data_IF_058923648962
#
_entry.id   IF_058923648962
#
_cell.length_a   1.000
_cell.length_b   1.000
_cell.length_c   1.000
_cell.angle_alpha   90.00
_cell.angle_beta   90.00
_cell.angle_gamma   90.00
#
_symmetry.space_group_name_H-M   'P 1'
#
loop_
_entity.id
_entity.type
_entity.pdbx_description
1 polymer ?
#
# COMPACT_ATOMS: atom_id res chain seq x y z
N UNK A 1 72.54 -34.60 5.77
CA UNK A 1 71.10 -33.37 6.05
C UNK A 1 70.55 -32.37 5.24
N UNK A 2 71.18 -31.76 4.21
CA UNK A 2 70.70 -30.80 2.98
C UNK A 2 69.88 -31.79 2.15
N UNK A 3 69.75 -33.14 1.64
CA UNK A 3 69.30 -33.96 0.52
C UNK A 3 67.37 -34.01 1.64
N UNK A 4 67.21 -34.01 2.50
CA UNK A 4 65.88 -34.26 3.29
C UNK A 4 65.24 -32.82 2.87
N UNK A 5 65.62 -31.52 3.06
CA UNK A 5 64.75 -30.74 3.22
C UNK A 5 64.91 -30.14 1.30
N UNK A 6 65.04 -30.65 0.77
CA UNK A 6 64.90 -30.08 -0.83
C UNK A 6 63.67 -31.22 -1.29
N UNK A 7 63.72 -32.69 -0.70
CA UNK A 7 62.40 -33.35 -1.58
C UNK A 7 61.06 -33.02 -0.31
N UNK A 8 61.10 -32.38 0.35
CA UNK A 8 59.96 -31.81 1.01
C UNK A 8 59.29 -30.25 0.54
N UNK A 9 60.10 -29.75 0.12
CA UNK A 9 59.93 -28.59 -1.38
C UNK A 9 59.14 -29.13 -2.26
N UNK A 10 60.22 -30.22 -3.02
CA UNK A 10 59.25 -30.60 -4.37
C UNK A 10 57.95 -30.85 -4.36
N UNK A 11 57.51 -31.31 -2.92
CA UNK A 11 56.12 -31.97 -3.09
C UNK A 11 55.18 -30.73 -2.91
N UNK A 12 55.49 -29.91 -2.23
CA UNK A 12 54.65 -28.94 -1.66
C UNK A 12 54.08 -28.46 -3.16
N UNK A 13 55.18 -28.12 -4.08
CA UNK A 13 54.83 -27.30 -5.43
C UNK A 13 54.05 -28.37 -6.68
N UNK A 14 53.74 -29.06 -6.52
CA UNK A 14 53.40 -30.24 -7.28
C UNK A 14 51.97 -30.12 -6.53
N UNK A 15 51.57 -30.09 -4.66
CA UNK A 15 50.33 -29.84 -4.53
C UNK A 15 49.56 -28.78 -4.92
N UNK A 16 50.16 -27.52 -5.01
CA UNK A 16 49.59 -26.49 -5.83
C UNK A 16 49.41 -26.13 -7.08
N UNK A 17 50.16 -27.28 -7.70
CA UNK A 17 50.37 -26.99 -9.11
C UNK A 17 48.23 -27.92 -10.09
N UNK A 18 48.19 -29.12 -8.35
CA UNK A 18 47.96 -29.47 -8.69
C UNK A 18 46.24 -29.35 -8.43
N UNK A 19 45.78 -28.75 -7.67
CA UNK A 19 44.91 -27.59 -6.81
C UNK A 19 44.23 -26.42 -7.94
N UNK A 20 45.13 -25.59 -8.60
CA UNK A 20 45.13 -24.69 -9.60
C UNK A 20 44.24 -25.43 -10.95
N UNK A 21 44.92 -27.07 -11.15
CA UNK A 21 44.11 -27.59 -12.71
C UNK A 21 43.08 -28.10 -12.32
N UNK A 22 42.18 -28.42 -11.25
CA UNK A 22 41.44 -29.11 -10.75
C UNK A 22 40.17 -27.86 -10.65
N UNK A 23 41.16 -26.68 -10.27
CA UNK A 23 39.80 -25.22 -10.30
C UNK A 23 39.43 -25.28 -11.42
N UNK A 24 40.75 -24.89 -12.32
CA UNK A 24 40.18 -24.60 -13.69
C UNK A 24 39.41 -25.65 -14.65
N UNK A 25 38.94 -26.72 -14.38
CA UNK A 25 38.53 -27.69 -15.21
C UNK A 25 37.22 -27.83 -14.47
N UNK A 26 37.12 -27.29 -12.94
CA UNK A 26 35.54 -27.63 -12.48
C UNK A 26 34.81 -25.58 -13.02
N UNK A 27 35.82 -25.23 -13.37
CA UNK A 27 35.46 -23.41 -14.25
C UNK A 27 35.03 -23.74 -15.35
N UNK A 28 35.52 -24.72 -16.16
CA UNK A 28 34.83 -24.38 -17.74
C UNK A 28 33.83 -25.90 -17.31
N UNK A 29 33.69 -26.49 -16.90
CA UNK A 29 32.19 -27.48 -16.78
C UNK A 29 31.27 -26.73 -15.71
N UNK A 30 31.74 -25.35 -15.29
CA UNK A 30 30.42 -24.30 -14.82
C UNK A 30 30.19 -23.40 -15.78
N UNK A 31 31.11 -23.59 -17.27
CA UNK A 31 30.81 -22.86 -18.72
C UNK A 31 30.07 -23.27 -19.25
N UNK A 32 30.38 -24.80 -19.44
CA UNK A 32 29.43 -25.83 -20.44
C UNK A 32 27.84 -26.02 -19.75
N UNK A 33 27.27 -25.62 -18.60
CA UNK A 33 26.57 -26.36 -18.11
C UNK A 33 25.36 -24.69 -18.17
N UNK A 34 25.74 -23.64 -18.71
CA UNK A 34 25.22 -22.78 -18.80
C UNK A 34 25.02 -22.21 -20.37
N UNK A 35 24.69 -23.39 -21.14
CA UNK A 35 24.17 -23.47 -22.47
C UNK A 35 22.89 -23.04 -22.62
N UNK A 36 21.59 -21.68 -21.98
CA UNK A 36 20.88 -21.43 -22.35
C UNK A 36 20.12 -21.95 -23.80
N UNK A 37 19.36 -22.24 -24.46
CA UNK A 37 19.28 -21.77 -25.65
C UNK A 37 19.02 -20.74 -26.18
N UNK A 38 19.87 -20.45 -27.39
CA UNK A 38 19.81 -19.43 -28.40
C UNK A 38 18.91 -18.09 -28.69
N UNK A 39 17.60 -18.71 -28.31
CA UNK A 39 16.28 -18.24 -28.45
C UNK A 39 16.44 -16.78 -27.99
N UNK A 40 17.05 -16.59 -26.75
CA UNK A 40 16.88 -15.39 -25.61
C UNK A 40 17.76 -13.97 -25.89
N UNK A 41 18.79 -14.44 -26.85
CA UNK A 41 19.78 -13.93 -27.08
C UNK A 41 19.14 -12.12 -28.01
N UNK A 42 18.32 -11.74 -27.49
CA UNK A 42 17.76 -10.05 -28.02
C UNK A 42 18.28 -9.42 -27.25
N UNK A 43 18.87 -8.15 -27.79
CA UNK A 43 20.27 -7.18 -27.35
C UNK A 43 19.00 -6.01 -26.48
N UNK A 44 17.67 -6.26 -26.43
CA UNK A 44 16.67 -5.20 -26.20
C UNK A 44 16.21 -5.21 -24.84
N UNK A 45 16.57 -6.25 -24.06
CA UNK A 45 16.39 -6.66 -22.44
C UNK A 45 17.23 -6.57 -21.15
N UNK A 46 17.17 -5.56 -20.51
CA UNK A 46 17.91 -5.63 -19.60
C UNK A 46 18.05 -7.11 -18.35
N UNK A 47 19.06 -7.72 -19.07
CA UNK A 47 19.53 -8.93 -17.62
C UNK A 47 19.99 -8.63 -16.72
N UNK A 48 19.01 -8.57 -15.67
CA UNK A 48 19.45 -8.32 -14.49
C UNK A 48 20.19 -9.37 -13.90
N UNK A 49 21.26 -8.89 -12.90
CA UNK A 49 22.00 -10.23 -12.18
C UNK A 49 21.32 -11.28 -11.96
N UNK A 50 21.57 -12.87 -11.56
CA UNK A 50 21.09 -13.79 -10.71
C UNK A 50 20.78 -12.94 -9.42
N UNK A 51 21.80 -12.46 -8.90
CA UNK A 51 21.63 -12.21 -7.14
C UNK A 51 20.80 -10.85 -6.61
N UNK A 52 20.22 -10.13 -8.28
CA UNK A 52 19.52 -9.04 -7.74
C UNK A 52 18.14 -9.66 -7.90
N UNK A 53 17.75 -10.57 -8.79
CA UNK A 53 16.64 -11.30 -9.12
C UNK A 53 16.19 -12.16 -7.46
N UNK A 54 17.56 -12.78 -6.78
CA UNK A 54 17.25 -13.40 -5.37
C UNK A 54 17.17 -12.52 -4.73
N UNK A 55 17.44 -11.29 -4.27
CA UNK A 55 17.71 -10.51 -3.57
C UNK A 55 16.25 -9.42 -3.51
N UNK A 56 16.45 -8.51 -4.78
CA UNK A 56 15.29 -7.28 -4.88
C UNK A 56 14.09 -7.70 -4.76
N UNK A 57 13.67 -9.18 -5.18
CA UNK A 57 12.27 -9.19 -5.65
C UNK A 57 11.63 -9.53 -4.63
N UNK A 58 12.60 -10.40 -3.29
CA UNK A 58 11.98 -11.12 -2.24
C UNK A 58 11.47 -9.89 -1.27
N UNK A 59 12.14 -8.99 -0.97
CA UNK A 59 12.12 -7.88 -0.76
C UNK A 59 11.43 -6.75 -0.65
N UNK A 60 10.47 -6.87 -1.92
CA UNK A 60 9.89 -6.12 -2.23
C UNK A 60 8.43 -6.62 -1.68
N UNK A 61 7.77 -8.01 -1.89
CA UNK A 61 6.69 -7.99 -0.50
C UNK A 61 6.98 -8.11 0.44
N UNK A 62 8.09 -8.32 1.23
CA UNK A 62 8.61 -7.72 2.57
C UNK A 62 8.29 -6.24 2.85
N UNK A 63 8.94 -5.36 2.07
CA UNK A 63 8.72 -3.83 1.99
C UNK A 63 7.67 -3.05 2.28
N UNK A 64 6.87 -4.20 1.30
CA UNK A 64 5.16 -3.80 1.29
C UNK A 64 4.51 -3.81 2.57
N UNK A 65 4.68 -5.02 3.00
CA UNK A 65 4.03 -5.70 4.15
C UNK A 65 4.53 -4.73 5.67
N UNK A 66 5.88 -4.16 5.33
CA UNK A 66 6.36 -3.77 6.78
C UNK A 66 5.78 -1.72 6.38
N UNK A 67 5.56 -1.32 5.54
CA UNK A 67 4.91 -0.24 5.07
C UNK A 67 3.40 -0.09 5.15
N UNK A 68 2.92 -0.94 4.69
CA UNK A 68 1.21 -0.86 5.29
C UNK A 68 0.93 -0.70 6.71
N UNK A 69 1.96 -2.16 7.50
CA UNK A 69 2.02 -2.28 8.33
C UNK A 69 1.44 -1.36 9.32
N UNK A 70 2.22 -0.19 9.50
CA UNK A 70 2.18 0.41 10.52
C UNK A 70 0.44 1.59 9.90
N UNK A 71 0.43 1.69 8.70
CA UNK A 71 -0.64 2.34 8.22
C UNK A 71 -2.13 1.24 9.11
N UNK A 72 -2.06 0.33 9.09
CA UNK A 72 -2.95 -0.55 9.25
C UNK A 72 -3.14 -0.63 11.09
N UNK A 73 -2.37 -0.52 11.30
CA UNK A 73 -1.81 -0.33 13.09
C UNK A 73 -2.85 1.35 13.22
N UNK A 74 -1.93 2.07 12.96
CA UNK A 74 -2.46 3.52 13.15
C UNK A 74 -4.40 3.43 13.13
N UNK A 75 -4.67 3.02 11.55
CA UNK A 75 -5.92 2.79 11.57
C UNK A 75 -7.02 2.24 12.76
N UNK A 76 -6.67 1.06 12.95
CA UNK A 76 -6.97 0.49 14.02
C UNK A 76 -7.20 0.69 15.76
N UNK A 77 -6.16 1.57 15.66
CA UNK A 77 -5.77 2.59 16.92
C UNK A 77 -6.96 3.47 17.44
N UNK A 78 -7.35 4.46 15.80
CA UNK A 78 -7.91 5.80 16.13
C UNK A 78 -9.35 5.70 16.03
N UNK A 79 -9.77 3.97 15.70
CA UNK A 79 -11.18 3.50 15.60
C UNK A 79 -11.69 2.54 15.78
N UNK A 80 -12.39 1.87 17.33
CA UNK A 80 -12.80 0.64 17.47
C UNK A 80 -14.36 0.31 16.91
N UNK A 81 -14.14 -0.47 15.99
CA UNK A 81 -15.52 -1.04 15.59
C UNK A 81 -15.80 -2.42 16.88
N UNK A 82 -17.24 -2.65 16.38
CA UNK A 82 -17.42 -3.95 16.78
C UNK A 82 -16.91 -4.92 16.21
N UNK A 83 -15.88 -6.70 17.02
CA UNK A 83 -15.82 -7.52 15.95
C UNK A 83 -16.40 -7.72 14.44
N UNK A 84 -16.01 -8.39 13.94
CA UNK A 84 -16.55 -8.73 12.19
C UNK A 84 -16.71 -9.88 13.05
N UNK A 85 -17.81 -10.91 12.34
CA UNK A 85 -18.59 -12.27 12.33
C UNK A 85 -17.46 -13.02 11.43
N UNK A 86 -17.19 -14.49 11.13
CA UNK A 86 -16.68 -14.95 10.38
C UNK A 86 -17.27 -14.96 9.60
N UNK A 87 -16.94 -14.16 8.17
CA UNK A 87 -17.40 -14.29 6.91
C UNK A 87 -16.47 -15.27 6.06
N UNK A 88 -17.36 -15.76 4.59
CA UNK A 88 -16.76 -16.65 4.09
C UNK A 88 -15.51 -16.10 3.08
N UNK A 89 -15.64 -14.97 3.07
CA UNK A 89 -14.37 -14.07 2.10
C UNK A 89 -13.15 -14.19 3.19
N UNK A 90 -13.20 -13.79 4.30
CA UNK A 90 -12.39 -14.17 5.21
C UNK A 90 -11.20 -15.20 5.57
N UNK A 91 -12.52 -16.43 5.35
CA UNK A 91 -11.94 -17.54 5.31
C UNK A 91 -10.95 -18.37 4.44
N UNK A 92 -11.59 -17.50 2.89
CA UNK A 92 -11.19 -18.13 1.93
C UNK A 92 -9.63 -17.36 1.94
N UNK A 93 -9.09 -16.05 2.50
CA UNK A 93 -8.75 -15.18 2.32
C UNK A 93 -7.07 -15.95 3.15
N UNK A 94 -7.51 -16.37 4.28
CA UNK A 94 -6.49 -17.46 5.26
C UNK A 94 -6.53 -18.46 5.14
N UNK A 95 -7.14 -19.33 3.64
CA UNK A 95 -7.25 -20.57 3.30
C UNK A 95 -5.76 -20.10 2.58
N UNK A 96 -6.30 -19.54 1.31
CA UNK A 96 -5.08 -18.73 0.47
C UNK A 96 -3.51 -18.51 1.21
N UNK A 97 -3.87 -17.42 2.35
CA UNK A 97 -2.12 -17.67 3.15
C UNK A 97 -1.83 -18.76 3.94
N UNK A 98 -2.61 -20.13 4.63
CA UNK A 98 -1.97 -21.13 4.49
C UNK A 98 -1.28 -21.92 4.10
N UNK A 99 -2.02 -21.96 2.43
CA UNK A 99 -1.42 -22.41 1.46
C UNK A 99 -0.17 -21.66 1.13
N UNK A 100 -0.08 -20.20 1.22
CA UNK A 100 1.36 -20.23 0.80
C UNK A 100 2.04 -20.56 1.84
N UNK A 101 1.84 -20.70 3.11
CA UNK A 101 2.67 -20.91 4.16
C UNK A 101 3.63 -22.27 4.20
N UNK A 102 2.77 -23.49 3.77
CA UNK A 102 2.72 -24.59 3.51
C UNK A 102 3.92 -24.61 2.28
N UNK A 103 3.31 -24.04 1.42
CA UNK A 103 4.51 -23.79 0.44
C UNK A 103 5.85 -23.69 0.68
N UNK A 104 5.91 -22.30 1.83
CA UNK A 104 7.21 -21.54 2.10
C UNK A 104 7.89 -22.12 2.61
N UNK A 105 7.22 -23.18 3.64
CA UNK A 105 7.62 -24.55 4.59
C UNK A 105 8.31 -25.46 3.64
N UNK A 106 7.48 -25.75 2.71
CA UNK A 106 8.17 -27.03 1.81
C UNK A 106 9.06 -26.55 1.51
N UNK A 107 9.41 -25.16 0.81
CA UNK A 107 10.59 -24.58 -0.01
C UNK A 107 11.93 -24.74 1.17
N UNK A 108 11.22 -24.12 2.26
CA UNK A 108 12.64 -24.04 3.72
C UNK A 108 12.70 -25.80 3.83
N UNK A 109 12.02 -26.63 3.95
CA UNK A 109 12.41 -28.08 3.92
C UNK A 109 13.49 -28.77 3.07
N UNK A 110 13.11 -28.68 1.66
CA UNK A 110 14.08 -28.66 0.53
C UNK A 110 14.90 -28.21 0.64
N UNK A 111 15.48 -26.69 1.12
CA UNK A 111 16.73 -25.89 1.31
C UNK A 111 17.34 -26.85 2.43
N UNK A 112 16.73 -27.62 3.34
CA UNK A 112 17.40 -28.79 4.50
C UNK A 112 17.93 -29.51 3.80
N UNK A 113 17.19 -30.25 3.20
CA UNK A 113 17.15 -31.60 2.82
C UNK A 113 18.38 -31.52 1.43
N UNK A 114 18.31 -30.64 0.92
CA UNK A 114 19.77 -30.33 -0.03
C UNK A 114 21.28 -29.76 0.58
N UNK A 115 21.04 -29.49 2.15
CA UNK A 115 22.61 -29.17 3.01
C UNK A 115 22.73 -30.93 3.16
N UNK A 116 21.80 -31.35 4.04
CA UNK A 116 22.13 -32.47 4.30
C UNK A 116 23.03 -33.29 3.24
N UNK A 117 22.26 -33.30 2.47
CA UNK A 117 22.76 -34.46 1.05
C UNK A 117 23.95 -33.85 -0.04
N UNK A 118 23.78 -32.16 0.19
CA UNK A 118 25.50 -31.54 -0.64
C UNK A 118 25.51 -30.38 0.26
N UNK A 119 26.98 -31.09 0.54
CA UNK A 119 28.02 -30.68 1.40
C UNK A 119 28.15 -29.06 1.14
N UNK A 120 27.91 -28.23 0.37
CA UNK A 120 27.84 -26.80 0.29
C UNK A 120 26.86 -26.06 -0.76
N UNK A 121 26.21 -25.29 0.36
CA UNK A 121 25.08 -24.62 -0.07
C UNK A 121 25.07 -23.02 0.22
N UNK A 122 24.93 -21.92 -0.62
CA UNK A 122 24.96 -20.89 0.11
C UNK A 122 24.19 -20.03 0.91
N UNK A 123 24.40 -19.76 2.00
CA UNK A 123 23.44 -19.02 2.89
C UNK A 123 22.32 -18.48 2.22
N UNK A 124 22.78 -17.64 0.96
CA UNK A 124 21.48 -16.65 0.43
C UNK A 124 19.86 -17.62 -0.09
N UNK A 125 20.68 -18.88 -0.21
CA UNK A 125 19.49 -19.75 -1.09
C UNK A 125 18.29 -20.36 0.69
N UNK A 126 18.98 -20.21 1.82
CA UNK A 126 18.00 -20.07 3.23
C UNK A 126 17.41 -19.07 3.45
N UNK A 127 17.69 -17.81 3.25
CA UNK A 127 17.46 -16.49 3.59
C UNK A 127 16.35 -16.18 2.85
N UNK A 128 16.08 -17.23 1.62
CA UNK A 128 15.06 -16.95 0.59
C UNK A 128 13.65 -17.08 1.84
N UNK A 129 13.30 -18.89 1.64
CA UNK A 129 12.16 -19.04 2.53
C UNK A 129 11.93 -18.50 3.80
N UNK A 130 12.81 -18.04 4.40
CA UNK A 130 12.84 -17.82 5.57
C UNK A 130 12.39 -16.12 5.86
N UNK A 131 12.23 -15.22 4.96
CA UNK A 131 11.63 -14.05 4.63
C UNK A 131 10.66 -14.43 3.89
N UNK A 132 10.28 -14.99 3.20
CA UNK A 132 9.34 -15.48 2.63
C UNK A 132 7.91 -15.69 4.05
N UNK A 133 8.28 -16.55 4.49
CA UNK A 133 7.47 -17.50 5.93
C UNK A 133 7.32 -15.86 6.91
N UNK A 134 8.31 -15.12 7.10
CA UNK A 134 8.21 -14.35 7.98
C UNK A 134 6.74 -13.55 7.28
N UNK A 135 7.29 -13.19 6.31
CA UNK A 135 6.24 -11.82 5.47
C UNK A 135 4.83 -12.87 5.75
N UNK A 136 4.63 -13.88 5.22
CA UNK A 136 3.27 -14.65 5.41
C UNK A 136 2.64 -14.59 6.87
N UNK A 137 3.16 -14.93 7.61
CA UNK A 137 2.87 -14.88 9.43
C UNK A 137 3.11 -13.43 9.27
N UNK A 138 3.77 -12.32 8.63
CA UNK A 138 3.18 -11.28 9.21
C UNK A 138 1.39 -10.72 8.72
N UNK A 139 1.45 -11.45 7.62
CA UNK A 139 0.24 -10.96 6.79
C UNK A 139 -1.27 -11.62 7.33
N UNK A 140 -0.61 -13.26 8.14
CA UNK A 140 -1.95 -13.55 9.04
C UNK A 140 -2.02 -12.75 10.00
N UNK A 141 -1.31 -12.46 11.06
CA UNK A 141 -1.20 -11.06 12.03
C UNK A 141 -2.10 -10.26 11.52
N UNK A 142 -2.05 -9.67 10.34
CA UNK A 142 -2.32 -8.71 10.20
C UNK A 142 -3.99 -9.22 9.37
N UNK A 143 -4.40 -10.02 8.88
CA UNK A 143 -5.97 -10.61 8.98
C UNK A 143 -6.55 -10.49 10.39
N UNK A 144 -6.24 -11.29 11.18
CA UNK A 144 -6.36 -11.62 12.58
C UNK A 144 -6.54 -10.61 13.32
N UNK A 145 -5.92 -9.37 12.92
CA UNK A 145 -5.65 -7.80 13.79
C UNK A 145 -7.18 -7.36 13.37
N UNK A 146 -6.84 -7.35 11.91
CA UNK A 146 -8.43 -6.78 11.03
C UNK A 146 -9.31 -7.29 11.67
N UNK A 147 -10.01 -8.15 11.54
CA UNK A 147 -10.90 -9.23 12.20
C UNK A 147 -11.43 -8.93 13.58
N UNK A 148 -10.25 -9.17 14.66
CA UNK A 148 -10.98 -8.38 16.08
C UNK A 148 -11.28 -6.88 16.46
N UNK A 149 -11.05 -6.04 14.61
CA UNK A 149 -11.31 -4.76 15.45
C UNK A 149 -12.01 -4.22 14.26
N UNK A 150 -13.02 -5.63 13.70
CA UNK A 150 -14.15 -4.94 12.24
C UNK A 150 -13.99 -4.03 11.40
N UNK A 151 -12.54 -3.67 10.99
CA UNK A 151 -11.99 -3.47 9.65
C UNK A 151 -12.18 -3.79 8.20
N UNK A 152 -13.07 -3.70 7.51
CA UNK A 152 -12.97 -3.90 6.19
C UNK A 152 -11.69 -3.75 5.28
N UNK A 153 -10.91 -4.38 4.67
CA UNK A 153 -9.69 -4.32 4.37
C UNK A 153 -9.47 -3.33 3.03
N UNK A 154 -10.42 -3.33 2.49
CA UNK A 154 -10.39 -2.66 1.28
C UNK A 154 -9.74 -1.55 1.05
N UNK A 155 -9.18 -0.45 2.11
CA UNK A 155 -9.57 1.11 2.27
C UNK A 155 -7.86 1.29 1.54
N UNK A 156 -6.54 0.41 1.74
CA UNK A 156 -5.32 0.57 1.62
C UNK A 156 -5.11 0.27 0.19
N UNK A 157 -6.18 -0.88 -0.40
CA UNK A 157 -5.49 -1.58 -1.91
C UNK A 157 -5.79 -0.76 -3.10
N UNK A 158 -6.82 0.80 -2.82
CA UNK A 158 -7.50 1.19 -4.26
C UNK A 158 -6.21 2.22 -4.10
N UNK A 159 -5.53 2.51 -3.88
CA UNK A 159 -3.81 3.60 -3.82
C UNK A 159 -3.01 2.45 -4.92
N UNK A 160 -3.11 1.36 -4.71
CA UNK A 160 -2.14 0.24 -5.33
C UNK A 160 -2.65 -0.10 -6.90
N UNK A 161 -3.26 0.36 -7.20
CA UNK A 161 -4.09 -0.35 -8.57
C UNK A 161 -3.23 0.20 -9.69
N UNK A 162 -2.36 1.51 -9.71
CA UNK A 162 -0.98 1.71 -10.47
C UNK A 162 0.56 0.96 -10.16
N UNK A 163 0.35 0.25 -9.46
CA UNK A 163 1.60 0.04 -9.48
C UNK A 163 2.13 -1.72 -10.23
N UNK A 164 1.74 -1.56 -11.80
CA UNK A 164 1.94 -2.48 -12.92
C UNK A 164 4.06 -2.63 -12.06
N UNK A 165 4.03 -4.06 -11.36
CA UNK A 165 5.01 -4.62 -11.34
C UNK A 165 6.11 -4.96 -13.12
N UNK A 166 6.55 -5.02 -13.21
CA UNK A 166 7.32 -5.23 -14.67
C UNK A 166 7.68 -6.89 -14.92
N UNK A 167 6.90 -7.46 -15.20
CA UNK A 167 6.61 -9.18 -15.51
C UNK A 167 7.64 -9.75 -16.18
N UNK A 168 8.64 -10.15 -15.07
CA UNK A 168 9.93 -10.79 -16.01
C UNK A 168 9.58 -12.20 -16.17
N UNK A 169 9.93 -12.77 -17.36
CA UNK A 169 9.42 -14.26 -17.68
C UNK A 169 10.46 -15.11 -16.80
N UNK A 170 10.06 -15.92 -16.20
CA UNK A 170 10.06 -16.80 -14.85
C UNK A 170 10.34 -18.31 -15.12
N UNK A 171 11.06 -18.88 -15.56
CA UNK A 171 11.83 -19.84 -15.89
C UNK A 171 11.69 -21.01 -15.09
N UNK A 172 10.33 -21.15 -13.62
CA UNK A 172 10.22 -22.39 -12.67
C UNK A 172 8.88 -21.77 -12.13
N UNK A 173 8.24 -23.58 -12.52
CA UNK A 173 7.52 -24.10 -12.54
C UNK A 173 6.38 -23.96 -11.10
N UNK A 174 7.31 -23.86 -9.93
CA UNK A 174 7.52 -23.33 -8.51
C UNK A 174 6.73 -21.86 -8.77
N UNK A 175 7.63 -21.22 -9.40
CA UNK A 175 6.99 -19.98 -8.87
C UNK A 175 6.11 -19.19 -9.94
N UNK A 176 5.54 -20.04 -10.83
CA UNK A 176 4.14 -19.79 -11.50
C UNK A 176 2.79 -20.10 -10.13
N UNK A 177 3.25 -21.18 -10.00
CA UNK A 177 2.13 -21.30 -8.81
C UNK A 177 2.13 -20.52 -7.42
N UNK A 178 3.07 -20.35 -6.95
CA UNK A 178 2.96 -18.97 -5.59
C UNK A 178 2.85 -17.59 -6.39
N UNK A 179 3.35 -17.79 -7.64
CA UNK A 179 2.55 -16.05 -8.08
C UNK A 179 1.37 -15.65 -8.64
N UNK A 180 0.89 -17.24 -9.09
CA UNK A 180 -1.02 -17.35 -9.23
C UNK A 180 -1.33 -16.82 -7.56
N UNK A 181 -0.86 -17.49 -6.60
CA UNK A 181 -1.54 -17.77 -5.23
C UNK A 181 -1.19 -16.32 -4.90
N UNK A 182 -0.43 -15.28 -4.83
CA UNK A 182 0.02 -14.20 -4.90
C UNK A 182 -1.07 -13.04 -5.56
N UNK A 183 -1.68 -13.33 -6.66
CA UNK A 183 -2.44 -12.52 -7.58
C UNK A 183 -3.65 -12.97 -6.59
N UNK A 184 -4.00 -13.97 -6.68
CA UNK A 184 -5.61 -14.10 -6.00
C UNK A 184 -5.20 -13.57 -4.87
N UNK A 185 -4.42 -13.52 -4.37
CA UNK A 185 -4.46 -13.03 -2.63
C UNK A 185 -4.75 -11.30 -2.63
N UNK A 186 -4.02 -10.56 -3.96
CA UNK A 186 -3.97 -8.82 -4.08
C UNK A 186 -5.75 -8.89 -4.67
N UNK A 187 -5.84 -9.99 -5.50
CA UNK A 187 -7.58 -9.85 -5.78
C UNK A 187 -8.65 -9.80 -4.85
N UNK A 188 -8.25 -10.83 -4.14
CA UNK A 188 -9.41 -10.96 -2.61
C UNK A 188 -9.33 -10.00 -1.57
N UNK A 189 -8.08 -9.43 -1.87
CA UNK A 189 -7.43 -8.40 -0.78
C UNK A 189 -8.46 -7.19 -0.97
N UNK A 190 -8.43 -6.42 -2.20
CA UNK A 190 -9.13 -5.34 -3.47
C UNK A 190 -10.48 -5.64 -2.86
N UNK A 191 -11.34 -6.79 -2.55
CA UNK A 191 -12.28 -6.74 -2.85
C UNK A 191 -12.89 -6.46 -0.88
N UNK A 192 -14.02 -5.40 -0.67
CA UNK A 192 -14.55 -5.37 0.93
C UNK A 192 -15.05 -6.59 0.91
N UNK A 193 -14.54 -7.05 2.52
CA UNK A 193 -15.40 -7.77 2.64
C UNK A 193 -16.80 -7.41 3.15
N UNK A 194 -17.85 -7.71 2.41
CA UNK A 194 -19.49 -7.36 2.64
C UNK A 194 -19.91 -7.78 3.92
N UNK A 195 -20.58 -7.35 5.03
CA UNK A 195 -20.38 -8.34 6.17
C UNK A 195 -22.00 -9.36 5.49
N UNK A 196 -21.79 -10.72 5.80
CA UNK A 196 -22.68 -11.95 5.01
C UNK A 196 -23.93 -11.16 5.58
N UNK A 197 -25.19 -11.05 4.24
CA UNK A 197 -26.72 -11.35 4.74
C UNK A 197 -27.00 -12.37 5.38
N UNK A 198 -26.36 -13.34 5.95
CA UNK A 198 -26.72 -14.37 6.44
C UNK A 198 -26.50 -14.36 7.90
N UNK A 199 -27.42 -13.96 8.11
CA UNK A 199 -28.36 -14.17 9.72
C UNK A 199 -30.15 -14.18 9.59
N UNK A 200 -30.70 -14.70 9.07
CA UNK A 200 -32.55 -14.44 9.31
C UNK A 200 -32.39 -14.59 10.97
N UNK A 201 -32.27 -13.11 11.57
CA UNK A 201 -32.65 -12.42 12.79
C UNK A 201 -33.68 -11.31 11.77
N UNK A 202 -34.87 -10.86 11.85
CA UNK A 202 -35.41 -9.71 12.19
C UNK A 202 -35.38 -9.45 13.42
N UNK A 203 -33.72 -9.07 13.74
CA UNK A 203 -33.32 -7.97 14.45
C UNK A 203 -33.22 -7.02 13.90
N UNK A 204 -34.13 -5.78 14.17
CA UNK A 204 -34.29 -4.58 14.66
C UNK A 204 -33.22 -3.53 13.77
N UNK A 205 -33.47 -3.91 12.29
CA UNK A 205 -32.72 -2.85 11.46
C UNK A 205 -34.34 -1.54 11.88
N UNK A 206 -34.68 -1.98 12.82
CA UNK A 206 -35.20 -0.03 13.49
C UNK A 206 -33.88 0.39 13.81
N UNK A 207 -33.89 0.72 13.04
CA UNK A 207 -32.90 2.38 13.49
C UNK A 207 -33.56 2.73 14.69
N UNK A 208 -32.64 3.00 16.00
CA UNK A 208 -33.69 3.36 16.84
C UNK A 208 -34.47 4.57 16.70
N UNK A 209 -35.94 4.26 17.06
CA UNK A 209 -36.69 5.34 16.68
C UNK A 209 -36.04 6.83 16.10
N UNK A 210 -35.51 6.95 17.25
CA UNK A 210 -34.59 8.40 17.14
C UNK A 210 -33.82 8.82 16.58
N UNK A 211 -32.64 7.36 15.64
CA UNK A 211 -32.25 7.71 14.24
C UNK A 211 -32.85 7.77 13.13
N UNK A 212 -34.17 7.57 13.14
CA UNK A 212 -35.09 7.80 11.99
C UNK A 212 -35.09 9.37 11.14
N UNK A 213 -35.03 9.19 10.02
CA UNK A 213 -35.00 10.82 9.39
C UNK A 213 -36.10 11.46 9.79
N UNK A 214 -37.45 11.08 10.38
CA UNK A 214 -38.56 10.99 10.68
C UNK A 214 -38.37 11.80 12.09
N UNK A 215 -37.31 11.61 12.82
CA UNK A 215 -36.92 12.43 14.23
C UNK A 215 -35.86 13.65 13.80
N UNK A 216 -35.15 12.73 12.80
CA UNK A 216 -33.61 14.07 12.72
C UNK A 216 -34.12 15.22 11.64
N UNK A 217 -35.04 15.01 10.93
CA UNK A 217 -35.68 16.17 10.09
C UNK A 217 -36.01 17.43 10.77
N UNK A 218 -37.17 16.92 11.58
CA UNK A 218 -37.91 18.36 12.39
C UNK A 218 -37.01 18.76 13.52
N UNK A 219 -36.12 18.01 13.97
CA UNK A 219 -35.18 18.23 15.23
C UNK A 219 -34.05 19.02 14.81
N UNK A 220 -33.37 18.75 13.16
CA UNK A 220 -32.88 19.73 12.84
C UNK A 220 -33.20 20.83 12.37
N UNK A 221 -34.02 21.09 11.81
CA UNK A 221 -34.90 22.21 11.03
C UNK A 221 -35.67 23.40 12.57
N UNK A 222 -35.74 22.85 13.97
CA UNK A 222 -35.86 23.48 15.23
C UNK A 222 -34.86 24.55 15.37
N UNK A 223 -33.59 23.26 15.27
CA UNK A 223 -32.02 24.23 15.55
C UNK A 223 -31.99 24.67 14.43
N UNK A 224 -31.91 24.70 13.29
CA UNK A 224 -31.77 25.65 12.04
C UNK A 224 -32.41 26.90 11.96
N UNK A 225 -33.83 26.84 12.17
CA UNK A 225 -34.74 27.98 12.29
C UNK A 225 -34.39 28.48 13.67
N UNK A 226 -33.83 28.15 14.81
CA UNK A 226 -33.17 29.24 15.81
C UNK A 226 -31.64 29.61 15.53
N UNK A 227 -31.07 29.08 15.09
CA UNK A 227 -30.00 29.63 14.60
C UNK A 227 -29.98 30.72 13.62
N UNK A 228 -30.68 30.64 12.60
CA UNK A 228 -31.31 31.40 11.45
C UNK A 228 -31.98 33.14 11.93
N UNK A 229 -33.01 32.63 12.73
CA UNK A 229 -33.33 34.33 13.81
C UNK A 229 -32.53 34.89 14.01
N UNK A 230 -31.31 33.92 15.15
CA UNK A 230 -30.61 35.18 15.74
C UNK A 230 -29.76 35.39 14.43
N UNK A 231 -29.32 34.21 13.39
CA UNK A 231 -28.31 35.08 12.47
C UNK A 231 -28.70 36.74 11.73
N UNK A 232 -30.44 36.55 11.77
CA UNK A 232 -30.88 38.04 11.07
C UNK A 232 -31.06 38.85 12.13
N UNK A 233 -31.41 38.58 13.36
CA UNK A 233 -31.54 39.79 14.49
C UNK A 233 -29.90 40.54 14.36
N UNK A 234 -28.61 39.74 14.14
CA UNK A 234 -27.57 40.05 14.18
C UNK A 234 -27.21 41.05 12.99
N UNK A 235 -27.45 40.36 12.05
CA UNK A 235 -27.47 40.90 10.76
C UNK A 235 -28.22 42.70 10.72
N UNK A 236 -29.67 42.53 11.02
CA UNK A 236 -30.53 43.87 11.43
C UNK A 236 -29.52 44.67 12.06
N UNK A 237 -29.10 44.52 13.13
CA UNK A 237 -28.30 45.13 14.23
C UNK A 237 -27.09 46.01 13.35
N UNK A 238 -26.32 45.32 12.85
CA UNK A 238 -25.05 45.51 12.12
C UNK A 238 -25.45 46.64 11.10
N UNK A 239 -26.75 46.72 9.84
CA UNK A 239 -27.14 47.15 9.44
C UNK A 239 -27.46 48.38 10.16
N UNK A 240 -28.55 48.62 11.07
CA UNK A 240 -28.75 49.99 11.61
C UNK A 240 -27.78 50.63 12.12
N UNK A 241 -26.73 50.18 12.52
CA UNK A 241 -24.95 50.27 13.18
C UNK A 241 -24.83 50.72 11.77
N UNK A 242 -24.24 50.64 10.84
CA UNK A 242 -23.71 50.87 9.58
C UNK A 242 -24.90 52.02 8.85
N UNK A 243 -25.82 52.18 9.27
CA UNK A 243 -26.99 53.62 8.86
C UNK A 243 -26.80 54.87 9.57
N UNK A 244 -26.78 54.66 11.13
CA UNK A 244 -26.36 55.46 11.93
C UNK A 244 -24.94 56.08 12.01
N UNK A 245 -24.09 55.24 11.73
CA UNK A 245 -22.26 55.65 11.42
C UNK A 245 -22.73 56.66 10.08
N UNK A 246 -23.39 56.01 8.99
CA UNK A 246 -23.33 56.93 7.84
C UNK A 246 -23.78 57.66 7.89
N UNK A 247 -25.23 58.48 8.55
CA UNK A 247 -25.76 59.61 8.78
C UNK A 247 -24.72 60.56 9.76
N UNK A 248 -24.02 60.13 11.19
CA UNK A 248 -23.47 60.93 11.80
C UNK A 248 -21.75 61.47 11.03
N UNK A 249 -21.49 60.31 9.90
CA UNK A 249 -20.44 60.83 8.66
C UNK A 249 -21.15 62.12 7.99
N UNK A 250 -22.53 61.87 7.53
CA UNK A 250 -23.29 62.87 7.03
C UNK A 250 -22.92 64.27 6.82
N UNK A 251 -23.12 64.23 8.69
CA UNK A 251 -23.63 65.17 9.39
C UNK A 251 -22.26 66.05 9.80
N UNK A 252 -21.05 65.62 10.29
CA UNK A 252 -19.43 66.13 10.33
C UNK A 252 -18.97 66.32 9.32
N UNK A 253 -19.71 65.61 8.11
CA UNK A 253 -18.72 66.46 6.77
C UNK A 253 -18.68 68.05 6.15
N UNK A 254 -17.46 68.78 6.85
CA UNK A 254 -17.40 69.80 5.50
C UNK A 254 -17.12 69.45 4.49
N UNK A 255 -18.01 70.68 3.66
CA UNK A 255 -17.65 70.46 2.24
C UNK A 255 -16.19 71.27 2.16
N UNK A 256 -15.55 70.16 1.42
CA UNK A 256 -14.67 70.34 0.84
C UNK A 256 -14.87 69.50 -0.47
N UNK A 257 -15.23 70.18 -1.34
CA UNK A 257 -15.16 70.02 -3.03
C UNK A 257 -14.52 69.76 -3.55
N UNK A 258 -13.78 68.01 -4.23
CA UNK A 258 -12.25 67.90 -4.53
C UNK A 258 -12.97 66.59 -5.30
N UNK A 259 -13.03 67.13 -6.93
CA UNK A 259 -12.96 66.44 -7.92
C UNK A 259 -11.99 65.54 -8.04
N UNK A 260 -11.89 64.36 -8.88
CA UNK A 260 -10.78 63.72 -8.88
C UNK A 260 -10.77 62.48 -8.18
N UNK A 261 -11.32 60.76 -8.39
CA UNK A 261 -11.04 59.90 -7.76
C UNK A 261 -11.82 59.05 -8.39
N UNK A 262 -12.31 58.82 -9.45
CA UNK A 262 -13.24 57.76 -10.48
C UNK A 262 -12.29 57.13 -10.99
N UNK A 263 -11.56 56.21 -10.84
CA UNK A 263 -11.06 55.29 -11.60
C UNK A 263 -10.68 53.58 -11.35
N UNK A 264 -10.62 53.40 -9.83
CA UNK A 264 -9.82 52.10 -9.44
C UNK A 264 -10.86 50.96 -9.10
N UNK A 265 -12.00 51.56 -8.67
CA UNK A 265 -13.07 50.69 -7.74
C UNK A 265 -13.96 49.81 -9.24
N UNK A 266 -13.98 50.74 -10.46
CA UNK A 266 -14.75 49.99 -11.44
C UNK A 266 -13.59 48.32 -12.41
N UNK A 267 -12.33 48.46 -11.95
CA UNK A 267 -11.42 47.74 -12.56
C UNK A 267 -11.46 46.08 -11.37
N UNK A 268 -11.74 46.08 -10.19
CA UNK A 268 -12.24 45.82 -9.28
C UNK A 268 -13.57 44.66 -8.93
N UNK A 269 -14.42 44.94 -9.89
CA UNK A 269 -15.98 44.66 -10.40
C UNK A 269 -15.74 43.53 -11.26
N UNK A 270 -15.03 43.99 -12.51
CA UNK A 270 -15.13 42.99 -13.76
C UNK A 270 -14.33 41.96 -13.45
N UNK A 271 -13.07 42.00 -12.51
CA UNK A 271 -12.44 40.95 -12.31
C UNK A 271 -12.97 39.57 -11.08
N UNK A 272 -14.27 40.29 -10.40
CA UNK A 272 -14.94 39.06 -9.74
C UNK A 272 -15.90 38.64 -10.30
N UNK A 273 -16.63 39.55 -11.51
CA UNK A 273 -17.50 38.31 -12.39
C UNK A 273 -16.65 37.40 -13.23
N UNK A 274 -15.56 37.46 -14.09
CA UNK A 274 -14.75 36.94 -14.40
C UNK A 274 -14.50 35.70 -13.69
N UNK A 275 -14.04 35.63 -12.07
CA UNK A 275 -13.86 34.92 -11.52
C UNK A 275 -15.17 33.68 -11.50
N UNK A 276 -15.95 34.22 -10.84
CA UNK A 276 -17.72 33.77 -10.86
C UNK A 276 -17.91 32.73 -12.15
N UNK A 277 -17.82 33.41 -13.53
CA UNK A 277 -17.82 32.93 -14.90
C UNK A 277 -17.26 31.44 -14.65
N UNK A 278 -15.71 31.28 -14.83
CA UNK A 278 -15.04 30.23 -14.64
C UNK A 278 -15.09 29.18 -13.49
N UNK A 279 -16.03 29.75 -12.22
CA UNK A 279 -16.68 28.79 -11.45
C UNK A 279 -17.79 28.13 -12.03
N UNK A 280 -18.53 28.46 -12.46
CA UNK A 280 -19.61 28.12 -13.39
C UNK A 280 -19.56 27.01 -14.35
N UNK A 281 -18.57 27.06 -15.23
CA UNK A 281 -18.32 26.06 -16.17
C UNK A 281 -17.85 24.92 -15.79
N UNK A 282 -16.97 25.09 -14.25
CA UNK A 282 -16.16 23.78 -13.46
C UNK A 282 -16.80 23.21 -12.70
N UNK A 283 -18.11 23.51 -12.53
CA UNK A 283 -19.19 22.98 -11.62
C UNK A 283 -20.29 21.93 -12.71
N UNK A 284 -20.22 22.75 -14.00
CA UNK A 284 -20.90 21.85 -15.47
C UNK A 284 -20.36 20.94 -15.98
N UNK A 285 -19.03 20.57 -15.80
CA UNK A 285 -18.25 19.57 -16.55
C UNK A 285 -18.32 18.10 -15.19
#
# INVERSE_FOLDING_TARGET
MVRKQFNQLEDKSTWKKRADDHNKSCMEKIRIKTEAPEFLQSPTLPLFSRCFQHTVLIWIPFLFVCLTAPVLIFQITVKQNTPLPWTRMLTAKLFITCLLILDSVFLFVLAFFEIIFSKSVNAVDFVYPLMICASMVTMVVFIMACQKHGRVTSGVITGIRNLSVPFGVFHYISFLVWYICVCAQVVLFSFADTPGEDATKPAETSLNLEDTSAYLVPRWNALWQKAMIEYNARKKKLLAEKESRSRAASNNTPTFVNQNGSNTMMTLCHYLEAILKIRSQLMAA
#
